data_IF_295002994489
#
_entry.id   IF_295002994489
#
_cell.length_a   1.000
_cell.length_b   1.000
_cell.length_c   1.000
_cell.angle_alpha   90.00
_cell.angle_beta   90.00
_cell.angle_gamma   90.00
#
_symmetry.space_group_name_H-M   'P 1'
#
loop_
_entity.id
_entity.type
_entity.pdbx_description
1 polymer ?
#
# COMPACT_ATOMS: atom_id res chain seq x y z
N UNK A 1 0.45 0.36 -0.91
CA UNK A 1 1.17 1.26 -2.00
C UNK A 1 0.07 2.05 -3.11
N UNK A 2 -0.11 3.35 -3.13
CA UNK A 2 -1.07 4.07 -4.51
C UNK A 2 -0.14 5.47 -5.03
N UNK A 3 -0.53 5.81 -5.93
CA UNK A 3 -0.46 7.31 -6.12
C UNK A 3 -0.38 8.24 -5.12
N UNK A 4 0.02 9.16 -5.44
CA UNK A 4 0.16 10.60 -4.50
C UNK A 4 -0.78 11.30 -5.46
N UNK A 5 -1.14 11.16 -6.19
CA UNK A 5 -2.85 11.55 -6.84
C UNK A 5 -3.17 10.96 -6.91
N UNK A 6 -4.81 10.82 -5.98
CA UNK A 6 -5.21 9.82 -6.60
C UNK A 6 -6.83 10.17 -6.62
N UNK A 7 -7.39 9.52 -7.35
CA UNK A 7 -9.19 9.61 -7.10
C UNK A 7 -9.76 9.74 -6.07
N UNK A 8 -11.20 9.64 -5.58
CA UNK A 8 -11.85 9.98 -4.58
C UNK A 8 -12.44 8.33 -4.50
N UNK A 9 -12.47 7.86 -5.31
CA UNK A 9 -12.61 6.05 -5.08
C UNK A 9 -11.59 5.44 -4.31
N UNK A 10 -10.31 5.97 -5.24
CA UNK A 10 -8.83 5.35 -4.38
C UNK A 10 -8.77 6.20 -3.03
N UNK A 11 -9.25 7.30 -3.13
CA UNK A 11 -8.75 7.58 -1.29
C UNK A 11 -10.05 7.09 -0.34
N UNK A 12 -11.08 6.79 -0.59
CA UNK A 12 -11.98 5.96 -0.12
C UNK A 12 -11.98 4.91 0.51
N UNK A 13 -11.30 3.85 -0.58
CA UNK A 13 -10.71 2.31 -0.47
C UNK A 13 -9.48 2.58 0.18
N UNK A 14 -8.83 3.61 0.14
CA UNK A 14 -7.53 2.91 1.20
C UNK A 14 -7.39 3.57 2.21
N UNK A 15 -8.43 4.20 2.69
CA UNK A 15 -8.65 5.04 3.94
C UNK A 15 -9.50 3.42 5.05
N UNK A 16 -10.96 3.02 4.33
CA UNK A 16 -11.73 2.23 4.66
C UNK A 16 -10.65 0.64 5.04
N UNK A 17 -9.40 0.06 3.60
CA UNK A 17 -8.23 -0.44 3.91
C UNK A 17 -7.48 -0.47 5.03
N UNK A 18 -7.34 0.84 5.39
CA UNK A 18 -6.08 1.17 6.60
C UNK A 18 -6.77 0.82 7.77
N UNK A 19 -8.66 1.31 7.73
CA UNK A 19 -9.24 1.02 8.85
C UNK A 19 -8.75 -0.56 9.52
N UNK A 20 -9.49 -0.91 8.44
CA UNK A 20 -9.87 -2.59 8.37
C UNK A 20 -8.37 -3.28 8.77
N UNK A 21 -7.06 -3.05 7.99
CA UNK A 21 -5.88 -3.80 8.63
C UNK A 21 -5.91 -3.42 10.43
N UNK A 22 -5.90 -1.96 10.34
CA UNK A 22 -5.66 -1.84 11.74
C UNK A 22 -6.89 -2.54 12.64
N UNK A 23 -8.28 -2.70 12.36
CA UNK A 23 -9.04 -3.55 13.04
C UNK A 23 -8.39 -5.26 12.98
N UNK A 24 -7.41 -5.83 12.37
CA UNK A 24 -7.19 -6.77 12.51
C UNK A 24 -5.97 -6.80 13.74
N UNK A 25 -5.53 -6.06 13.70
CA UNK A 25 -4.08 -5.64 14.45
C UNK A 25 -2.83 -5.64 13.86
N UNK A 26 -2.93 -5.37 12.62
CA UNK A 26 -2.06 -5.44 11.96
C UNK A 26 -1.08 -4.06 11.38
N UNK A 27 -0.06 -3.84 11.62
CA UNK A 27 0.88 -2.92 11.35
C UNK A 27 0.38 -1.89 9.61
N UNK A 28 0.34 -0.87 9.39
CA UNK A 28 -0.05 -0.41 8.20
C UNK A 28 1.13 0.23 7.78
N UNK A 29 2.44 0.36 6.78
CA UNK A 29 3.29 0.34 6.03
C UNK A 29 3.17 0.98 5.27
N UNK A 30 3.26 2.73 5.10
CA UNK A 30 2.91 2.96 3.62
C UNK A 30 4.67 4.10 3.21
N UNK A 31 4.43 4.47 2.36
CA UNK A 31 5.00 5.41 1.88
C UNK A 31 5.70 7.09 2.76
N UNK A 32 5.00 7.25 3.41
CA UNK A 32 4.88 8.20 5.08
C UNK A 32 4.19 9.54 4.49
N UNK A 33 4.06 9.63 3.10
CA UNK A 33 3.74 11.68 2.72
C UNK A 33 2.21 11.48 2.92
N UNK A 34 2.25 12.84 3.28
CA UNK A 34 1.33 13.71 3.53
C UNK A 34 0.24 13.54 2.32
N UNK A 35 0.16 12.62 0.98
CA UNK A 35 -0.05 12.48 0.18
C UNK A 35 -1.13 11.37 -0.42
N UNK A 36 -1.69 11.85 -1.13
CA UNK A 36 -3.06 10.52 -1.79
C UNK A 36 -3.35 9.29 -1.08
N UNK A 37 -2.96 8.41 -1.85
CA UNK A 37 -3.00 6.45 -0.77
C UNK A 37 -2.35 6.51 0.19
N UNK A 38 -1.43 7.22 0.88
CA UNK A 38 -0.20 6.88 1.64
C UNK A 38 -0.55 7.72 2.75
N UNK A 39 -1.59 9.07 2.14
CA UNK A 39 -2.10 9.91 3.92
C UNK A 39 -3.54 8.93 3.93
N UNK A 40 -4.56 8.65 3.36
CA UNK A 40 -5.72 8.28 3.54
C UNK A 40 -5.54 6.90 4.15
N UNK A 41 -4.75 5.86 3.68
CA UNK A 41 -4.60 4.74 4.37
C UNK A 41 -3.78 5.06 5.98
N UNK A 42 -3.02 5.91 6.38
CA UNK A 42 -2.11 5.97 7.65
C UNK A 42 -4.03 6.90 8.49
N UNK A 43 -4.60 7.69 7.34
CA UNK A 43 -6.02 8.11 8.19
C UNK A 43 -6.51 6.92 8.70
N UNK A 44 -7.07 6.47 8.11
CA UNK A 44 -7.85 4.79 8.32
C UNK A 44 -7.56 4.08 9.07
N UNK A 45 -6.10 3.96 9.31
CA UNK A 45 -5.44 2.84 10.33
C UNK A 45 -5.94 3.83 11.75
N UNK A 46 -5.51 5.42 11.73
CA UNK A 46 -5.63 5.62 13.28
C UNK A 46 -6.67 5.98 13.67
N UNK A 47 -8.05 5.62 12.57
CA UNK A 47 -9.26 6.03 13.25
C UNK A 47 -9.88 4.84 14.57
N UNK A 48 -8.80 3.90 14.74
CA UNK A 48 -8.39 2.52 15.25
C UNK A 48 -7.88 2.46 16.61
N UNK A 49 -8.11 2.68 18.16
CA UNK A 49 -7.10 2.80 19.09
C UNK A 49 -6.14 1.89 18.82
N UNK A 50 -4.85 2.06 19.24
CA UNK A 50 -3.97 1.24 19.33
C UNK A 50 -3.01 0.58 18.43
N UNK A 51 -4.02 1.26 17.06
CA UNK A 51 -3.35 0.90 15.56
C UNK A 51 -1.78 1.96 15.37
N UNK A 52 -0.89 1.09 15.07
CA UNK A 52 0.66 1.46 14.69
C UNK A 52 0.53 1.93 13.02
N UNK A 53 1.46 2.83 12.04
CA UNK A 53 1.55 3.27 10.84
C UNK A 53 2.67 3.34 11.01
N UNK A 54 3.82 2.85 9.57
CA UNK A 54 5.18 3.30 9.81
C UNK A 54 4.72 3.83 8.34
N UNK A 55 5.81 4.75 8.15
CA UNK A 55 6.26 5.27 7.17
C UNK A 55 7.88 5.66 6.85
N UNK A 56 8.23 4.81 5.17
CA UNK A 56 9.75 5.01 4.77
C UNK A 56 9.35 6.35 4.22
N UNK A 57 10.48 7.26 4.29
CA UNK A 57 10.27 8.15 3.81
C UNK A 57 11.50 8.49 2.86
N UNK A 58 11.39 9.00 1.84
CA UNK A 58 12.32 9.19 0.69
C UNK A 58 13.74 10.22 1.25
N UNK A 59 13.51 11.20 1.73
CA UNK A 59 14.36 12.49 2.21
C UNK A 59 13.71 12.58 3.11
N UNK A 60 14.48 13.63 3.96
CA UNK A 60 14.34 14.63 4.86
C UNK A 60 13.45 16.09 4.95
N UNK A 61 13.18 15.93 3.86
CA UNK A 61 12.60 17.40 2.91
C UNK A 61 10.80 16.76 2.92
N UNK A 62 10.65 15.81 2.55
CA UNK A 62 9.15 14.90 2.47
C UNK A 62 8.02 15.56 3.37
N UNK A 63 6.98 15.69 3.21
CA UNK A 63 6.11 16.13 3.98
C UNK A 63 5.78 14.67 4.80
N UNK A 64 5.87 14.53 5.73
CA UNK A 64 5.31 13.39 6.49
C UNK A 64 3.99 13.31 7.07
N UNK A 65 3.30 12.53 6.44
CA UNK A 65 1.73 12.67 7.47
C UNK A 65 1.75 12.73 8.54
N UNK A 66 0.68 12.97 9.30
CA UNK A 66 0.14 13.80 10.54
C UNK A 66 -0.04 12.43 11.06
N UNK A 67 -0.41 11.52 10.58
CA UNK A 67 -1.00 10.13 10.86
C UNK A 67 -0.17 8.94 10.90
N UNK A 68 1.67 9.45 11.04
CA UNK A 68 2.42 8.55 10.50
C UNK A 68 2.86 8.19 11.78
N UNK A 69 3.24 7.47 12.57
CA UNK A 69 3.09 6.99 14.16
C UNK A 69 5.50 6.94 13.94
N UNK A 70 5.20 6.49 13.47
CA UNK A 70 6.77 5.56 13.53
C UNK A 70 7.74 6.26 11.77
N UNK A 71 7.85 7.74 11.57
CA UNK A 71 8.81 8.03 9.84
C UNK A 71 10.35 7.46 10.08
N UNK A 72 10.59 6.69 9.26
CA UNK A 72 11.90 6.34 8.81
C UNK A 72 12.43 7.35 7.56
N UNK A 73 13.32 7.90 7.74
CA UNK A 73 13.91 8.99 6.44
C UNK A 73 15.52 8.00 6.01
N UNK A 74 15.06 7.60 5.33
CA UNK A 74 16.16 6.40 4.59
C UNK A 74 17.08 7.32 3.73
N UNK A 75 16.97 8.79 2.92
CA UNK A 75 17.58 9.21 2.00
C UNK A 75 18.20 8.44 0.62
N UNK A 76 17.56 7.87 0.29
CA UNK A 76 17.06 7.34 -0.52
C UNK A 76 16.30 7.68 -2.38
N UNK A 77 15.67 8.53 -1.52
CA UNK A 77 14.88 8.68 -3.02
C UNK A 77 14.05 7.78 -3.57
N UNK A 78 13.63 7.59 -4.56
CA UNK A 78 13.15 6.67 -5.38
C UNK A 78 13.18 5.04 -4.74
N UNK A 79 14.40 4.73 -4.45
CA UNK A 79 14.84 3.22 -4.18
C UNK A 79 14.86 2.91 -2.92
N UNK A 80 14.09 3.73 -1.92
CA UNK A 80 12.86 3.58 -0.87
C UNK A 80 11.87 2.87 -0.82
N UNK A 81 11.75 2.38 -2.36
CA UNK A 81 10.30 1.76 -2.52
C UNK A 81 10.69 0.17 -2.45
N UNK A 82 12.03 -0.29 -2.67
CA UNK A 82 12.36 -1.39 -2.00
C UNK A 82 12.68 -1.70 -0.96
N UNK A 83 12.60 -0.88 0.04
CA UNK A 83 12.46 -1.04 1.78
C UNK A 83 10.92 -1.09 2.06
N UNK A 84 10.03 -0.42 1.40
CA UNK A 84 8.90 -0.85 1.49
C UNK A 84 8.13 -1.94 0.92
N UNK A 85 8.48 -2.82 -0.20
CA UNK A 85 8.50 -3.84 -0.30
C UNK A 85 8.76 -4.81 0.52
N UNK A 86 10.09 -4.64 0.73
CA UNK A 86 11.26 -5.61 1.19
C UNK A 86 10.56 -6.24 2.82
N UNK A 87 9.88 -4.75 3.74
CA UNK A 87 9.62 -4.71 5.11
C UNK A 87 8.53 -4.59 4.73
N UNK A 88 7.21 -5.36 4.24
CA UNK A 88 5.66 -5.90 3.98
C UNK A 88 5.58 -7.29 3.87
N UNK A 89 4.77 -7.68 4.64
CA UNK A 89 4.09 -9.53 4.42
C UNK A 89 3.31 -9.33 3.14
N UNK A 90 2.84 -8.68 3.24
CA UNK A 90 1.53 -8.78 1.98
C UNK A 90 1.48 -6.82 1.50
N UNK A 91 1.40 -6.97 0.27
CA UNK A 91 1.54 -5.69 -0.65
C UNK A 91 0.27 -5.16 -0.92
N UNK A 92 -0.76 -4.36 -0.99
CA UNK A 92 -1.63 -4.33 -1.50
C UNK A 92 -1.62 -2.57 -2.37
N UNK A 93 -1.98 -2.71 -3.24
CA UNK A 93 -1.97 -1.51 -4.40
C UNK A 93 -3.10 -0.87 -4.69
N UNK A 94 -3.86 -0.21 -3.97
CA UNK A 94 -4.89 0.73 -4.16
C UNK A 94 -4.66 1.63 -5.67
N UNK A 95 -5.37 1.45 -6.45
CA UNK A 95 -5.05 1.58 -8.05
C UNK A 95 -3.81 1.46 -8.75
N UNK A 96 -3.73 1.60 -9.98
CA UNK A 96 -2.09 1.10 -10.73
C UNK A 96 -2.43 2.47 -11.59
N UNK A 97 -2.68 3.60 -10.95
CA UNK A 97 -2.84 5.17 -11.26
C UNK A 97 -1.40 5.86 -11.85
N UNK A 98 -0.13 5.63 -11.47
CA UNK A 98 1.12 6.00 -11.36
C UNK A 98 2.19 5.30 -11.51
N UNK A 99 3.50 5.41 -12.60
CA UNK A 99 4.54 4.58 -12.71
C UNK A 99 4.95 4.32 -11.78
N UNK A 100 4.78 5.29 -10.57
CA UNK A 100 5.34 5.04 -9.02
C UNK A 100 4.73 3.01 -8.16
N UNK A 101 3.35 3.33 -8.18
CA UNK A 101 2.95 2.12 -8.10
C UNK A 101 3.22 0.98 -8.69
N UNK A 102 2.94 0.96 -9.78
CA UNK A 102 3.49 0.05 -10.72
C UNK A 102 4.77 -0.89 -10.82
N UNK A 103 5.91 0.48 -10.43
CA UNK A 103 7.21 -0.12 -10.36
C UNK A 103 7.24 -0.67 -9.45
N UNK A 104 6.27 -0.61 -7.61
CA UNK A 104 6.84 -0.99 -6.50
C UNK A 104 5.66 -2.51 -6.70
N UNK A 105 4.74 -2.83 -7.56
CA UNK A 105 4.01 -4.19 -7.44
C UNK A 105 5.52 -5.28 -8.68
N UNK A 106 5.99 -4.17 -9.27
CA UNK A 106 7.10 -4.74 -10.14
C UNK A 106 8.18 -5.50 -9.34
N UNK A 107 8.78 -4.73 -7.88
CA UNK A 107 9.60 -4.70 -7.33
C UNK A 107 8.81 -5.89 -6.27
N UNK A 108 7.69 -6.09 -6.03
CA UNK A 108 7.60 -6.82 -5.13
C UNK A 108 7.20 -7.95 -6.12
N UNK A 109 6.44 -8.70 -6.74
CA UNK A 109 7.09 -9.75 -7.74
C UNK A 109 8.27 -10.35 -8.12
N UNK A 110 8.81 -9.38 -8.55
CA UNK A 110 10.94 -9.91 -8.16
C UNK A 110 10.84 -10.05 -7.06
N UNK A 111 10.69 -9.44 -5.80
CA UNK A 111 10.83 -9.94 -4.32
C UNK A 111 10.52 -11.39 -4.22
N UNK A 112 9.71 -12.13 -4.80
CA UNK A 112 8.39 -12.88 -4.55
C UNK A 112 7.36 -13.00 -3.30
N UNK A 113 7.30 -11.61 -3.36
CA UNK A 113 5.98 -11.15 -2.24
C UNK A 113 4.51 -11.25 -2.79
N UNK A 114 3.65 -11.16 -2.26
CA UNK A 114 2.26 -11.63 -2.48
C UNK A 114 1.63 -10.05 -2.72
N UNK A 115 0.65 -9.86 -3.51
CA UNK A 115 0.04 -8.51 -4.37
C UNK A 115 -1.00 -8.39 -4.34
N UNK A 116 -1.57 -7.77 -3.65
CA UNK A 116 -3.45 -7.38 -3.67
C UNK A 116 -3.43 -6.02 -4.83
N UNK A 117 -4.34 -6.34 -5.78
CA UNK A 117 -4.55 -5.72 -6.78
C UNK A 117 -5.84 -4.99 -6.52
N UNK A 118 -5.90 -3.78 -5.48
CA UNK A 118 -7.40 -3.27 -4.73
C UNK A 118 -8.14 -2.07 -6.22
N UNK A 119 -9.07 -2.32 -6.61
CA UNK A 119 -10.20 -1.26 -7.74
C UNK A 119 -9.15 -1.51 -8.91
N UNK A 120 -7.77 -2.05 -8.98
CA UNK A 120 -7.29 -2.08 -10.38
C UNK A 120 -8.41 -2.50 -11.77
N UNK A 121 -8.20 -1.78 -12.67
CA UNK A 121 -8.03 -2.42 -14.23
C UNK A 121 -7.97 -3.72 -14.75
N UNK A 122 -9.15 -4.22 -15.58
CA UNK A 122 -9.06 -6.19 -15.78
C UNK A 122 -7.32 -5.61 -16.96
N UNK A 123 -6.83 -4.59 -17.95
CA UNK A 123 -5.90 -4.76 -18.43
C UNK A 123 -4.55 -4.30 -17.40
N UNK A 124 -4.51 -3.83 -16.29
CA UNK A 124 -3.09 -4.21 -15.50
C UNK A 124 -3.49 -5.24 -14.73
N UNK A 125 -4.50 -5.86 -13.86
CA UNK A 125 -4.42 -7.09 -13.26
C UNK A 125 -4.26 -8.03 -14.51
N UNK A 126 -4.27 -8.43 -15.53
CA UNK A 126 -3.99 -9.51 -16.69
C UNK A 126 -2.63 -9.17 -16.59
N UNK A 127 -2.15 -7.89 -17.10
CA UNK A 127 -0.39 -7.81 -17.15
C UNK A 127 0.07 -8.62 -16.01
N UNK A 128 -0.22 -7.80 -15.22
CA UNK A 128 0.62 -8.76 -13.88
C UNK A 128 0.37 -10.29 -13.28
N UNK A 129 -1.03 -10.63 -13.42
CA UNK A 129 -1.34 -11.86 -13.31
C UNK A 129 -0.62 -12.84 -14.57
N UNK A 130 -0.60 -12.11 -15.35
CA UNK A 130 0.54 -12.99 -16.65
C UNK A 130 1.98 -13.28 -16.16
N UNK A 131 2.36 -12.45 -15.70
CA UNK A 131 4.05 -12.30 -14.93
C UNK A 131 3.95 -13.40 -13.87
N UNK A 132 3.33 -13.52 -12.70
CA UNK A 132 3.09 -13.73 -11.33
C UNK A 132 2.18 -14.46 -11.21
N UNK A 133 1.01 -15.55 -11.76
CA UNK A 133 -0.10 -16.01 -11.27
C UNK A 133 -0.34 -16.31 -10.15
N UNK A 134 0.20 -17.15 -9.65
CA UNK A 134 0.50 -17.59 -8.31
C UNK A 134 0.47 -16.01 -6.98
N UNK A 135 0.94 -15.30 -7.14
CA UNK A 135 1.43 -13.99 -6.42
C UNK A 135 0.57 -12.40 -5.96
N UNK A 136 -0.31 -12.60 -7.34
CA UNK A 136 -0.97 -11.66 -8.36
C UNK A 136 -2.84 -11.63 -7.39
N UNK A 137 -3.24 -10.78 -6.81
CA UNK A 137 -4.74 -11.60 -6.30
C UNK A 137 -5.23 -10.06 -6.39
N UNK A 138 -6.67 -10.20 -7.24
CA UNK A 138 -7.68 -9.08 -7.45
C UNK A 138 -8.28 -8.95 -6.53
N UNK A 139 -8.45 -7.63 -5.85
CA UNK A 139 -9.84 -7.07 -5.01
C UNK A 139 -10.57 -6.35 -5.65
N UNK A 140 -11.85 -6.34 -5.35
CA UNK A 140 -13.16 -5.04 -5.55
C UNK A 140 -13.49 -4.25 -4.88
N UNK A 141 -13.02 -4.67 -3.62
CA UNK A 141 -13.43 -3.74 -2.44
C UNK A 141 -12.01 -3.90 -1.38
N UNK A 142 -11.81 -3.21 0.14
CA UNK A 142 -11.01 -2.88 0.86
C UNK A 142 -11.68 -4.43 1.57
N UNK A 143 -12.69 -5.01 2.21
CA UNK A 143 -13.19 -6.20 2.44
C UNK A 143 -12.55 -7.43 1.99
N UNK A 144 -12.70 -7.23 0.68
CA UNK A 144 -11.88 -8.31 -0.25
C UNK A 144 -10.93 -8.35 0.39
N UNK A 145 -9.85 -7.51 0.17
CA UNK A 145 -8.50 -7.06 -0.01
C UNK A 145 -8.26 -7.49 1.09
N UNK A 146 -8.47 -7.55 2.83
CA UNK A 146 -8.82 -7.52 4.25
C UNK A 146 -9.10 -8.97 4.26
N UNK A 147 -9.65 -9.81 3.49
CA UNK A 147 -9.83 -11.48 3.63
C UNK A 147 -8.95 -12.06 3.04
N UNK A 148 -8.76 -11.64 2.04
CA UNK A 148 -7.42 -12.06 0.89
C UNK A 148 -5.77 -12.37 1.81
N UNK A 149 -6.00 -11.49 2.44
CA UNK A 149 -4.45 -10.90 3.11
C UNK A 149 -4.87 -11.91 4.48
N UNK A 150 -5.89 -12.32 5.20
CA UNK A 150 -6.55 -13.15 6.62
C UNK A 150 -5.85 -14.89 5.80
N UNK A 151 -6.18 -15.14 4.68
CA UNK A 151 -6.46 -16.47 3.81
C UNK A 151 -4.81 -16.40 3.55
N UNK A 152 -4.02 -15.38 3.68
CA UNK A 152 -2.50 -15.46 3.20
C UNK A 152 -1.41 -15.28 4.61
N UNK A 153 -1.62 -15.08 5.60
CA UNK A 153 -1.26 -15.07 6.71
C UNK A 153 -1.17 -16.28 7.71
#
# INVERSE_FOLDING_TARGET
>A
MGPAKAGIRELADARSLGELLARQGWVVLTGGRASGVMDAASEGAKSVPGSLTIGILPDGKARVSRFVDVAIVTDLGQARNNVNVMSSDVIVACGLGGTGTVSEVALALKAKKTVILLGADKAGVGLFKNLAPHLVHAAVSPEEAVKLIGDLL
#
